data_IF_979145036519
#
_entry.id   IF_979145036519
#
_cell.length_a   1.000
_cell.length_b   1.000
_cell.length_c   1.000
_cell.angle_alpha   90.00
_cell.angle_beta   90.00
_cell.angle_gamma   90.00
#
_symmetry.space_group_name_H-M   'P 1'
#
loop_
_entity.id
_entity.type
_entity.pdbx_description
1 polymer ?
#
# COMPACT_ATOMS: atom_id res chain seq x y z
N UNK A 1 45.81 31.45 1.88
CA UNK A 1 44.96 31.30 0.42
C UNK A 1 45.27 32.54 -0.42
N UNK A 2 45.74 32.44 -1.65
CA UNK A 2 46.12 33.67 -2.24
C UNK A 2 44.84 34.27 -3.14
N UNK A 3 44.62 35.45 -3.28
CA UNK A 3 44.24 36.73 -3.72
C UNK A 3 43.08 36.00 -4.92
N UNK A 4 44.05 35.85 -5.70
CA UNK A 4 43.46 35.21 -6.95
C UNK A 4 42.50 33.59 -6.93
N UNK A 5 42.96 32.67 -6.05
CA UNK A 5 41.45 31.69 -6.10
C UNK A 5 40.66 32.31 -5.77
N UNK A 6 40.90 32.96 -5.04
CA UNK A 6 38.79 33.39 -4.20
C UNK A 6 38.45 34.60 -5.11
N UNK A 7 39.18 35.35 -5.72
CA UNK A 7 38.30 35.85 -7.37
C UNK A 7 37.66 34.53 -8.37
N UNK A 8 38.42 33.83 -8.40
CA UNK A 8 38.09 33.26 -9.51
C UNK A 8 36.78 32.25 -8.57
N UNK A 9 36.47 31.93 -7.58
CA UNK A 9 35.60 30.86 -6.95
C UNK A 9 34.42 32.02 -7.22
N UNK A 10 34.63 33.19 -7.07
CA UNK A 10 33.58 34.12 -6.82
C UNK A 10 32.73 34.26 -8.27
N UNK A 11 33.77 34.28 -8.87
CA UNK A 11 33.43 34.80 -10.63
C UNK A 11 32.64 33.05 -10.99
N UNK A 12 32.90 31.99 -10.42
CA UNK A 12 32.34 30.76 -10.90
C UNK A 12 30.67 30.79 -10.24
N UNK A 13 30.74 31.13 -9.48
CA UNK A 13 29.59 31.43 -8.08
C UNK A 13 28.40 31.90 -8.99
N UNK A 14 28.69 33.38 -9.53
CA UNK A 14 28.06 34.24 -9.97
C UNK A 14 27.43 33.99 -11.10
N UNK A 15 28.16 32.92 -12.03
CA UNK A 15 27.77 32.84 -13.82
C UNK A 15 27.33 31.78 -13.21
N UNK A 16 27.07 30.15 -12.41
CA UNK A 16 26.25 29.28 -12.32
C UNK A 16 24.58 29.81 -11.85
N UNK A 17 24.23 30.80 -10.44
CA UNK A 17 23.41 31.66 -9.83
C UNK A 17 22.56 32.15 -10.99
N UNK A 18 23.42 33.25 -12.53
CA UNK A 18 22.85 34.21 -12.95
C UNK A 18 22.08 33.08 -14.36
N UNK A 19 22.86 32.00 -14.70
CA UNK A 19 22.18 31.14 -15.81
C UNK A 19 21.24 30.33 -15.35
N UNK A 20 21.23 30.05 -13.64
CA UNK A 20 19.94 29.41 -13.00
C UNK A 20 18.68 30.15 -12.97
N UNK A 21 19.25 31.47 -12.76
CA UNK A 21 17.51 32.31 -12.72
C UNK A 21 17.14 32.84 -14.39
N UNK A 22 18.05 33.04 -15.06
CA UNK A 22 17.65 33.48 -16.67
C UNK A 22 17.07 32.17 -17.32
N UNK A 23 17.45 31.31 -17.12
CA UNK A 23 16.99 29.85 -17.52
C UNK A 23 15.30 29.47 -16.59
N UNK A 24 15.11 29.90 -15.47
CA UNK A 24 13.96 29.81 -14.40
C UNK A 24 12.73 30.91 -14.93
N UNK A 25 13.51 32.05 -15.32
CA UNK A 25 12.64 33.06 -15.96
C UNK A 25 11.93 32.56 -17.61
N UNK A 26 13.20 32.17 -18.44
CA UNK A 26 12.46 31.80 -19.85
C UNK A 26 11.64 30.70 -20.34
N UNK A 27 12.02 29.85 -18.76
CA UNK A 27 10.68 28.66 -18.58
C UNK A 27 9.28 28.45 -18.43
N UNK A 28 9.39 30.15 -16.92
CA UNK A 28 8.14 30.54 -16.67
C UNK A 28 7.49 31.69 -17.92
N UNK A 29 8.47 32.12 -18.41
CA UNK A 29 7.57 33.02 -20.06
C UNK A 29 6.92 32.04 -21.25
N UNK A 30 7.73 31.15 -21.12
CA UNK A 30 7.05 29.75 -22.10
C UNK A 30 5.72 29.31 -22.18
N UNK A 31 5.86 28.78 -20.35
CA UNK A 31 4.56 28.26 -20.15
C UNK A 31 3.33 29.38 -20.25
N UNK A 32 3.55 30.78 -19.67
CA UNK A 32 2.48 31.80 -19.74
C UNK A 32 1.97 32.17 -20.87
N UNK A 33 2.75 32.03 -21.92
CA UNK A 33 2.79 32.42 -23.52
C UNK A 33 2.03 30.93 -24.09
N UNK A 34 1.82 29.42 -23.47
CA UNK A 34 0.71 28.57 -24.03
C UNK A 34 -0.27 28.43 -23.14
N UNK A 35 0.22 29.09 -22.32
CA UNK A 35 -1.50 29.25 -21.44
C UNK A 35 -2.30 30.53 -21.85
N UNK A 36 -2.01 31.32 -22.18
CA UNK A 36 -2.48 32.29 -22.85
C UNK A 36 -3.30 32.12 -24.27
N UNK A 37 -2.91 31.40 -25.09
CA UNK A 37 -3.23 30.98 -26.20
C UNK A 37 -4.11 30.08 -26.62
N UNK A 38 -4.60 29.28 -25.19
CA UNK A 38 -5.19 28.07 -25.18
C UNK A 38 -6.19 27.98 -24.37
N UNK A 39 -7.15 29.13 -24.89
CA UNK A 39 -8.31 29.99 -24.46
C UNK A 39 -9.78 29.68 -25.06
N UNK A 40 -9.99 29.12 -26.29
CA UNK A 40 -10.89 29.15 -26.87
C UNK A 40 -11.17 27.47 -27.79
N UNK A 41 -12.23 26.98 -27.82
CA UNK A 41 -12.50 25.63 -28.42
C UNK A 41 -12.67 24.56 -26.99
N UNK A 42 -14.10 24.75 -26.34
CA UNK A 42 -14.76 23.61 -25.95
C UNK A 42 -16.14 23.88 -26.75
N UNK A 43 -15.82 23.16 -28.09
CA UNK A 43 -17.54 22.92 -29.34
C UNK A 43 -17.34 21.22 -28.99
N UNK A 44 -18.39 20.95 -28.48
CA UNK A 44 -18.67 19.57 -28.34
C UNK A 44 -19.73 18.91 -29.47
N UNK A 45 -18.69 18.54 -30.55
CA UNK A 45 -19.23 17.83 -31.70
C UNK A 45 -19.15 16.67 -31.63
N UNK A 46 -20.43 15.71 -32.03
CA UNK A 46 -21.18 14.65 -31.76
C UNK A 46 -20.47 14.22 -33.51
N UNK A 47 -19.46 14.00 -33.89
CA UNK A 47 -18.76 13.10 -34.80
C UNK A 47 -17.64 12.39 -34.68
N UNK A 48 -17.72 11.04 -34.93
CA UNK A 48 -16.83 10.09 -34.33
C UNK A 48 -15.47 10.04 -35.26
N UNK A 49 -14.80 11.15 -35.33
CA UNK A 49 -13.30 10.62 -35.86
C UNK A 49 -12.12 11.38 -35.45
N UNK A 50 -12.09 10.80 -34.09
CA UNK A 50 -10.65 11.96 -33.36
C UNK A 50 -9.49 10.86 -32.98
N UNK A 51 -9.21 10.05 -34.18
CA UNK A 51 -7.75 9.05 -33.96
C UNK A 51 -6.44 10.06 -35.10
N UNK A 52 -6.55 11.11 -35.12
CA UNK A 52 -5.22 12.04 -35.73
C UNK A 52 -5.20 12.94 -34.55
N UNK A 53 -4.07 12.57 -34.34
CA UNK A 53 -2.97 13.77 -33.67
C UNK A 53 -3.14 13.83 -32.38
N UNK A 54 -2.58 12.66 -31.76
CA UNK A 54 -1.87 12.55 -30.42
C UNK A 54 -0.08 12.49 -30.81
N UNK A 55 0.63 13.21 -31.34
CA UNK A 55 1.75 12.86 -31.51
C UNK A 55 2.53 12.35 -30.20
N UNK A 56 3.15 11.42 -30.22
CA UNK A 56 3.66 10.32 -29.14
C UNK A 56 5.04 11.17 -29.09
N UNK A 57 5.21 12.05 -27.35
CA UNK A 57 6.63 12.74 -27.26
C UNK A 57 6.88 11.02 -26.10
N UNK A 58 8.24 10.97 -26.51
CA UNK A 58 8.78 9.88 -25.75
C UNK A 58 9.13 10.17 -24.43
N UNK A 59 8.84 9.73 -23.25
CA UNK A 59 9.06 9.94 -21.99
C UNK A 59 8.39 10.42 -21.09
N UNK A 60 6.64 9.97 -21.17
CA UNK A 60 5.74 10.76 -20.44
C UNK A 60 4.91 9.23 -19.89
N UNK A 61 5.01 8.78 -18.59
CA UNK A 61 4.20 7.43 -18.54
C UNK A 61 2.88 7.89 -18.90
N UNK A 62 2.24 7.71 -19.39
CA UNK A 62 0.56 6.99 -19.53
C UNK A 62 -0.20 7.29 -18.29
N UNK A 63 -0.22 8.15 -17.45
CA UNK A 63 -1.08 7.96 -16.68
C UNK A 63 -2.71 7.70 -17.29
N UNK A 64 -3.14 6.54 -16.73
CA UNK A 64 -4.39 5.54 -17.61
C UNK A 64 -5.49 7.04 -17.27
N UNK A 65 -6.28 6.96 -18.16
CA UNK A 65 -7.47 7.87 -18.05
C UNK A 65 -8.09 7.04 -16.98
N UNK A 66 -8.57 8.24 -15.70
CA UNK A 66 -8.90 7.37 -14.76
C UNK A 66 -10.76 7.73 -14.89
N UNK A 67 -11.10 6.22 -15.15
CA UNK A 67 -12.78 6.14 -15.56
C UNK A 67 -13.81 6.61 -14.31
N UNK A 68 -13.72 7.99 -14.08
CA UNK A 68 -14.51 8.27 -12.91
C UNK A 68 -15.77 7.26 -12.88
N UNK A 69 -15.96 7.22 -11.75
CA UNK A 69 -17.46 5.96 -11.13
C UNK A 69 -18.68 6.69 -11.71
N UNK A 70 -19.82 6.77 -12.50
CA UNK A 70 -20.74 6.83 -12.87
C UNK A 70 -21.58 6.28 -11.49
N UNK A 71 -22.77 7.27 -10.87
CA UNK A 71 -23.42 6.67 -9.77
C UNK A 71 -24.10 5.42 -10.13
N UNK A 72 -24.19 4.79 -9.96
CA UNK A 72 -25.24 3.43 -10.00
C UNK A 72 -26.63 3.79 -9.69
N UNK A 73 -27.43 4.04 -10.30
CA UNK A 73 -28.92 3.69 -9.47
C UNK A 73 -28.88 2.52 -8.88
N UNK A 74 -29.73 2.89 -7.42
CA UNK A 74 -29.91 1.96 -6.34
C UNK A 74 -31.38 1.28 -6.89
N UNK A 75 -31.20 0.27 -7.49
CA UNK A 75 -32.48 -0.80 -7.50
C UNK A 75 -32.66 -1.44 -8.88
N UNK A 76 -31.79 -2.80 -8.67
CA UNK A 76 -31.71 -3.83 -9.57
C UNK A 76 -30.96 -5.05 -9.64
N UNK A 77 -31.41 -6.29 -8.99
CA UNK A 77 -30.83 -7.06 -8.11
C UNK A 77 -31.10 -7.88 -9.48
N UNK A 78 -29.54 -7.59 -10.07
CA UNK A 78 -29.21 -8.27 -11.01
C UNK A 78 -28.29 -9.16 -10.77
N UNK A 79 -28.12 -11.09 -11.34
CA UNK A 79 -27.20 -11.46 -11.29
C UNK A 79 -26.04 -11.38 -10.90
N UNK A 80 -25.70 -10.52 -11.39
CA UNK A 80 -24.31 -10.40 -12.32
C UNK A 80 -23.28 -9.62 -11.05
N UNK A 81 -23.14 -9.91 -9.39
CA UNK A 81 -22.48 -9.79 -8.88
C UNK A 81 -21.12 -10.54 -8.61
N UNK A 82 -20.84 -11.55 -9.47
CA UNK A 82 -19.90 -12.81 -9.10
C UNK A 82 -18.33 -12.98 -9.60
N UNK A 83 -17.66 -11.88 -9.71
CA UNK A 83 -16.18 -11.69 -10.11
C UNK A 83 -15.70 -10.47 -9.50
N UNK A 84 -16.11 -9.78 -8.46
CA UNK A 84 -15.28 -9.04 -7.33
C UNK A 84 -14.49 -9.53 -6.80
N UNK A 85 -12.80 -9.32 -7.38
CA UNK A 85 -11.59 -9.76 -6.70
C UNK A 85 -11.78 -9.83 -5.30
N UNK A 86 -11.18 -10.57 -4.29
CA UNK A 86 -11.24 -10.81 -2.47
C UNK A 86 -10.63 -9.79 -2.07
N UNK A 87 -9.54 -9.25 -2.90
CA UNK A 87 -8.71 -8.19 -2.63
C UNK A 87 -9.76 -6.61 -2.74
N UNK A 88 -10.47 -6.66 -3.78
CA UNK A 88 -10.87 -5.24 -3.81
C UNK A 88 -12.36 -5.25 -3.04
N UNK A 89 -12.95 -6.62 -2.41
CA UNK A 89 -13.90 -6.60 -1.49
C UNK A 89 -13.71 -6.03 0.26
N UNK A 90 -11.95 -6.67 0.01
CA UNK A 90 -11.89 -6.69 1.76
C UNK A 90 -11.24 -5.17 1.51
N UNK A 91 -10.59 -4.74 0.63
CA UNK A 91 -10.28 -3.03 0.67
C UNK A 91 -11.16 -2.55 -0.10
N UNK A 92 -12.35 -2.78 0.40
CA UNK A 92 -13.39 -1.57 -0.41
C UNK A 92 -13.61 0.05 -0.16
N UNK A 93 -13.20 0.40 1.40
CA UNK A 93 -12.49 1.31 1.83
C UNK A 93 -11.12 2.42 1.48
N UNK A 94 -10.47 1.49 0.92
CA UNK A 94 -9.00 1.85 0.05
C UNK A 94 -8.14 1.41 1.32
N UNK A 95 -7.11 1.64 0.58
CA UNK A 95 -5.75 1.19 1.54
C UNK A 95 -4.96 2.24 2.56
N UNK A 96 -4.65 1.83 4.08
CA UNK A 96 -4.54 2.96 5.06
C UNK A 96 -2.95 3.27 4.58
N UNK A 97 -2.41 2.13 3.69
CA UNK A 97 -1.38 2.83 3.48
C UNK A 97 -0.56 1.80 2.40
N UNK A 98 0.32 2.17 1.20
CA UNK A 98 0.91 1.12 0.81
C UNK A 98 2.14 0.49 0.34
N UNK A 99 2.74 0.98 1.89
CA UNK A 99 4.66 0.23 1.79
C UNK A 99 4.09 -1.04 2.16
N UNK A 100 5.12 -2.20 1.20
CA UNK A 100 5.16 -3.60 1.46
C UNK A 100 3.74 -4.29 1.67
N UNK A 101 2.41 -4.01 1.01
CA UNK A 101 1.21 -4.86 0.69
C UNK A 101 1.43 -6.47 0.06
N UNK A 102 0.77 -7.06 0.71
CA UNK A 102 0.30 -8.41 1.07
C UNK A 102 -0.79 -8.62 0.97
N UNK A 103 -1.30 -9.94 -0.10
CA UNK A 103 -3.11 -10.36 0.01
C UNK A 103 -2.58 -11.63 0.13
N UNK A 104 -3.45 -12.14 0.99
CA UNK A 104 -3.45 -13.48 1.44
C UNK A 104 -5.04 -13.55 0.90
N UNK A 105 -5.64 -15.09 0.66
CA UNK A 105 -6.70 -15.45 0.25
C UNK A 105 -7.62 -14.48 1.07
N UNK A 106 -7.94 -14.31 1.94
CA UNK A 106 -9.24 -14.00 2.77
C UNK A 106 -8.48 -12.54 4.13
N UNK A 107 -7.41 -12.01 4.13
CA UNK A 107 -7.36 -10.81 4.09
C UNK A 107 -6.31 -10.26 3.62
N UNK A 108 -5.89 -8.93 3.97
CA UNK A 108 -4.78 -8.00 3.13
C UNK A 108 -3.25 -7.90 4.80
N UNK A 109 -2.36 -7.69 4.14
CA UNK A 109 -1.98 -6.90 5.37
C UNK A 109 -0.75 -5.86 4.36
N UNK A 110 -0.30 -5.28 5.50
CA UNK A 110 1.12 -4.28 5.19
C UNK A 110 2.27 -4.77 5.87
N UNK A 111 3.33 -4.90 5.40
CA UNK A 111 4.95 -5.26 6.14
C UNK A 111 5.51 -4.55 6.41
N UNK A 112 6.23 -4.30 8.12
CA UNK A 112 7.25 -3.30 8.27
C UNK A 112 8.75 -4.03 8.36
N UNK A 113 8.56 -3.99 6.87
CA UNK A 113 10.31 -4.91 6.87
C UNK A 113 11.53 -4.07 7.98
N UNK A 114 11.70 -3.33 8.84
CA UNK A 114 12.09 -2.08 9.85
C UNK A 114 11.78 -3.28 11.25
N UNK A 115 10.25 -3.24 11.59
CA UNK A 115 10.00 -4.19 12.34
C UNK A 115 9.87 -5.15 12.58
N UNK A 116 9.73 -5.76 11.62
CA UNK A 116 9.52 -7.31 11.26
C UNK A 116 7.74 -7.54 11.46
N UNK A 117 6.74 -6.97 11.60
CA UNK A 117 5.66 -6.92 12.26
C UNK A 117 4.93 -6.27 10.81
N UNK A 118 3.42 -6.43 10.60
CA UNK A 118 2.71 -5.66 10.41
C UNK A 118 2.25 -4.22 10.63
N UNK A 119 2.54 -2.98 9.89
CA UNK A 119 2.16 -1.94 10.18
C UNK A 119 0.62 -2.20 10.44
N UNK A 120 -0.15 -3.01 9.29
CA UNK A 120 -1.83 -2.81 9.30
C UNK A 120 -1.91 -4.59 8.68
N UNK A 121 -3.54 -4.76 9.54
CA UNK A 121 -4.07 -5.91 8.42
C UNK A 121 -5.50 -5.57 8.06
N UNK A 122 -6.03 -6.33 6.87
CA UNK A 122 -7.50 -5.61 6.69
C UNK A 122 -8.14 -6.92 6.74
N UNK A 123 -9.48 -6.57 6.73
CA UNK A 123 -10.46 -8.28 7.02
C UNK A 123 -11.71 -7.72 6.67
N UNK A 124 -12.50 -8.23 5.93
CA UNK A 124 -14.00 -8.35 5.69
C UNK A 124 -14.64 -9.08 5.78
N UNK A 125 -15.36 -9.15 6.99
CA UNK A 125 -15.83 -9.92 8.15
C UNK A 125 -17.59 -10.63 7.46
N UNK A 126 -17.79 -11.54 7.00
CA UNK A 126 -19.54 -12.06 6.64
C UNK A 126 -19.67 -12.92 8.05
N UNK A 127 -21.24 -12.75 8.14
CA UNK A 127 -21.54 -14.09 9.03
C UNK A 127 -21.00 -15.14 8.64
N UNK A 128 -21.36 -15.57 7.63
CA UNK A 128 -20.91 -16.79 7.07
C UNK A 128 -19.36 -17.07 7.41
N UNK A 129 -18.50 -16.29 7.14
CA UNK A 129 -17.07 -16.10 6.94
C UNK A 129 -16.64 -16.77 8.67
N UNK A 130 -17.55 -16.12 8.98
CA UNK A 130 -16.74 -16.51 11.05
C UNK A 130 -17.75 -17.57 11.37
N UNK A 131 -18.95 -18.44 11.25
CA UNK A 131 -19.59 -19.20 11.27
C UNK A 131 -18.44 -20.47 11.31
N UNK A 132 -18.54 -21.18 12.43
CA UNK A 132 -17.76 -22.83 12.27
C UNK A 132 -17.79 -23.36 10.99
N UNK A 133 -17.37 -23.65 10.23
CA UNK A 133 -17.75 -25.09 9.18
C UNK A 133 -16.55 -25.79 9.51
N UNK A 134 -17.60 -27.00 8.77
CA UNK A 134 -16.92 -28.64 9.04
C UNK A 134 -15.79 -28.71 8.02
N UNK A 135 -14.76 -28.95 8.82
CA UNK A 135 -13.68 -29.48 8.34
C UNK A 135 -12.25 -28.36 7.99
N UNK A 136 -12.44 -26.86 9.09
CA UNK A 136 -11.35 -26.34 9.54
C UNK A 136 -11.29 -26.70 10.78
N UNK A 137 -10.40 -26.99 11.10
CA UNK A 137 -9.50 -27.21 12.06
C UNK A 137 -8.30 -26.22 12.34
N UNK A 138 -8.39 -25.50 13.53
CA UNK A 138 -7.17 -24.73 13.78
C UNK A 138 -6.03 -25.39 14.49
N UNK A 139 -6.14 -26.20 15.42
CA UNK A 139 -4.96 -27.23 15.28
C UNK A 139 -4.27 -27.73 14.67
N UNK A 140 -4.39 -28.18 13.31
CA UNK A 140 -3.58 -28.02 12.09
C UNK A 140 -2.82 -27.19 11.65
N UNK A 141 -3.25 -25.63 12.16
CA UNK A 141 -2.15 -24.46 11.34
C UNK A 141 -0.57 -24.90 12.59
N UNK A 142 -0.02 -24.66 11.80
CA UNK A 142 1.76 -24.07 12.43
C UNK A 142 1.77 -23.21 12.22
N UNK A 143 2.81 -22.16 13.06
CA UNK A 143 3.62 -20.87 13.16
C UNK A 143 4.61 -20.98 12.10
N UNK A 144 4.72 -20.33 11.31
CA UNK A 144 5.72 -20.50 9.82
C UNK A 144 6.30 -19.03 9.45
N UNK A 145 7.53 -19.09 9.03
CA UNK A 145 7.60 -17.34 8.42
C UNK A 145 7.13 -17.53 6.96
N UNK A 146 6.91 -16.24 6.65
CA UNK A 146 6.16 -16.24 5.27
C UNK A 146 7.61 -16.32 4.34
N UNK A 147 7.79 -17.09 3.57
CA UNK A 147 8.95 -17.62 2.24
C UNK A 147 8.67 -16.08 1.30
N UNK A 148 7.90 -15.78 1.14
CA UNK A 148 8.36 -14.51 0.41
C UNK A 148 8.06 -13.57 0.92
N UNK A 149 8.62 -12.89 2.25
CA UNK A 149 9.47 -12.20 2.67
C UNK A 149 11.13 -12.31 3.14
N UNK A 150 11.79 -11.50 2.01
CA UNK A 150 13.42 -11.52 1.68
C UNK A 150 13.75 -11.94 3.76
N UNK A 151 15.24 -13.19 3.34
CA UNK A 151 15.13 -13.25 4.89
C UNK A 151 15.98 -12.32 5.80
N UNK A 152 16.31 -11.27 5.06
CA UNK A 152 17.10 -9.92 6.63
C UNK A 152 15.78 -9.46 6.84
N UNK A 153 14.46 -9.68 6.26
CA UNK A 153 13.08 -8.63 7.02
C UNK A 153 12.16 -10.04 7.34
N UNK A 154 12.60 -10.99 7.41
CA UNK A 154 11.28 -12.10 8.21
C UNK A 154 11.41 -12.66 9.54
N UNK A 155 10.69 -12.87 10.19
CA UNK A 155 10.66 -12.64 11.87
C UNK A 155 10.12 -14.22 11.93
N UNK A 156 11.26 -15.11 12.70
CA UNK A 156 11.34 -16.15 13.40
C UNK A 156 10.57 -17.02 14.41
N UNK A 157 10.38 -18.26 14.32
CA UNK A 157 9.82 -18.82 15.55
C UNK A 157 10.94 -18.73 16.78
N UNK A 158 12.00 -18.93 16.31
CA UNK A 158 13.47 -18.19 17.16
C UNK A 158 13.24 -16.86 17.62
N UNK A 159 12.91 -16.19 17.08
CA UNK A 159 12.54 -14.57 17.81
C UNK A 159 11.47 -14.52 18.81
N UNK A 160 10.73 -15.44 18.75
CA UNK A 160 9.36 -15.48 20.06
C UNK A 160 9.79 -16.36 21.04
N UNK A 161 10.82 -17.45 20.43
CA UNK A 161 10.97 -19.10 21.85
C UNK A 161 11.57 -18.06 22.67
N UNK A 162 11.38 -18.09 24.39
CA UNK A 162 12.13 -17.47 25.24
C UNK A 162 11.84 -16.01 25.17
N UNK A 163 11.22 -15.40 24.62
CA UNK A 163 11.15 -13.75 24.72
C UNK A 163 10.22 -13.55 25.78
N UNK A 164 9.33 -14.60 26.45
CA UNK A 164 8.27 -14.04 27.34
C UNK A 164 7.05 -12.92 26.63
N UNK A 165 7.49 -13.14 25.37
CA UNK A 165 5.70 -12.82 24.37
C UNK A 165 5.11 -14.13 23.78
N UNK A 166 3.80 -13.75 23.78
CA UNK A 166 3.35 -14.50 22.27
C UNK A 166 3.44 -14.15 21.11
N UNK A 167 3.11 -14.81 20.31
CA UNK A 167 3.09 -14.55 18.82
C UNK A 167 1.50 -13.93 18.24
N UNK A 168 1.15 -13.22 18.62
CA UNK A 168 0.33 -12.90 18.58
C UNK A 168 -0.56 -12.00 17.43
N UNK A 169 -1.74 -12.86 16.86
CA UNK A 169 -2.17 -12.68 15.66
C UNK A 169 -2.78 -10.81 15.16
N UNK A 170 -2.43 -10.26 14.54
CA UNK A 170 -3.37 -9.16 14.17
C UNK A 170 -4.48 -9.24 12.89
N UNK A 171 -4.51 -10.83 12.13
CA UNK A 171 -5.48 -10.86 11.83
C UNK A 171 -5.83 -12.48 12.58
N UNK A 172 -7.40 -12.63 12.90
CA UNK A 172 -7.49 -13.71 13.88
C UNK A 172 -7.88 -14.64 13.23
N UNK A 173 -7.25 -16.01 13.40
CA UNK A 173 -7.63 -17.27 13.18
C UNK A 173 -9.11 -17.65 13.12
N UNK A 174 -9.83 -16.61 14.48
CA UNK A 174 -11.52 -17.23 14.63
C UNK A 174 -11.89 -16.45 13.28
N UNK A 175 -11.93 -15.57 12.69
CA UNK A 175 -12.51 -14.74 11.48
C UNK A 175 -12.04 -15.50 10.40
N UNK A 176 -11.37 -16.47 9.98
CA UNK A 176 -11.06 -16.76 8.79
C UNK A 176 -11.55 -18.74 8.85
N UNK A 177 -12.93 -18.66 8.87
CA UNK A 177 -13.51 -20.34 9.34
C UNK A 177 -13.70 -20.84 8.53
N UNK A 178 -13.85 -19.89 6.98
CA UNK A 178 -14.56 -20.77 5.51
C UNK A 178 -13.89 -21.78 5.38
N UNK A 179 -12.07 -21.79 4.68
CA UNK A 179 -11.98 -22.74 4.64
C UNK A 179 -10.18 -22.93 5.41
N UNK A 180 -9.96 -24.05 5.29
CA UNK A 180 -8.41 -24.55 5.87
C UNK A 180 -7.30 -23.34 5.84
N UNK A 181 -7.31 -23.29 4.36
CA UNK A 181 -5.58 -22.81 3.79
C UNK A 181 -6.31 -21.16 4.60
N UNK A 182 -7.48 -20.61 4.70
CA UNK A 182 -7.52 -19.08 5.05
C UNK A 182 -7.33 -19.21 6.55
N UNK A 183 -7.25 -19.82 7.38
CA UNK A 183 -6.81 -20.52 8.44
C UNK A 183 -5.51 -20.13 8.58
N UNK A 184 -4.84 -21.30 7.76
CA UNK A 184 -3.26 -21.32 7.68
C UNK A 184 -2.81 -20.46 7.27
N UNK A 185 -3.38 -19.70 6.56
CA UNK A 185 -2.29 -18.01 6.52
C UNK A 185 -2.30 -17.31 7.44
N UNK A 186 -3.32 -17.38 8.63
CA UNK A 186 -3.01 -16.62 9.62
C UNK A 186 -2.13 -17.18 10.69
N UNK A 187 -1.62 -18.16 10.27
CA UNK A 187 -0.36 -18.44 10.73
C UNK A 187 0.91 -18.07 10.49
N UNK A 188 0.95 -16.92 9.40
CA UNK A 188 2.25 -16.78 9.52
C UNK A 188 2.86 -15.68 10.19
N UNK A 189 3.94 -16.17 10.45
CA UNK A 189 4.78 -14.65 11.04
C UNK A 189 5.12 -13.23 10.85
N UNK A 190 4.11 -13.02 9.83
CA UNK A 190 4.47 -11.56 8.80
C UNK A 190 2.89 -11.04 9.86
N UNK A 191 2.01 -11.87 10.25
CA UNK A 191 0.60 -11.73 10.75
C UNK A 191 0.61 -11.60 12.40
N UNK A 192 2.10 -11.89 12.36
CA UNK A 192 2.49 -11.90 14.52
C UNK A 192 2.58 -10.65 14.85
N UNK A 193 2.63 -10.20 15.74
CA UNK A 193 3.23 -9.08 16.92
C UNK A 193 3.52 -9.45 18.41
N UNK A 194 4.85 -9.52 19.21
CA UNK A 194 4.69 -9.67 20.08
C UNK A 194 3.51 -9.35 20.81
N UNK A 195 2.92 -10.32 22.27
CA UNK A 195 1.71 -9.67 22.53
C UNK A 195 1.96 -10.08 23.94
N UNK A 196 1.45 -9.04 25.15
CA UNK A 196 1.87 -9.92 26.49
C UNK A 196 0.44 -10.99 26.91
N UNK A 197 1.34 -12.14 27.27
CA UNK A 197 0.68 -13.18 28.06
C UNK A 197 -0.44 -12.43 29.25
N UNK A 198 -1.83 -12.79 28.80
CA UNK A 198 -2.60 -12.47 30.13
C UNK A 198 -2.07 -14.13 30.88
N UNK A 199 -1.43 -13.80 31.68
CA UNK A 199 -1.52 -14.81 32.48
C UNK A 199 -2.43 -14.41 33.56
N UNK A 200 -3.20 -15.49 34.27
CA UNK A 200 -4.09 -15.65 35.11
C UNK A 200 -3.72 -15.10 36.75
N UNK A 201 -2.19 -15.77 36.96
CA UNK A 201 -1.40 -14.67 37.73
C UNK A 201 -0.54 -13.65 37.88
N UNK A 202 -1.02 -12.69 38.03
CA UNK A 202 -0.05 -11.23 37.63
C UNK A 202 1.06 -10.89 38.66
N UNK A 203 2.35 -11.39 38.88
CA UNK A 203 2.62 -10.07 39.35
C UNK A 203 3.64 -9.16 38.38
N UNK A 204 3.08 -7.82 38.49
CA UNK A 204 3.26 -6.92 38.39
C UNK A 204 4.34 -6.75 36.93
N UNK A 205 4.29 -6.89 35.94
CA UNK A 205 5.76 -6.42 34.41
C UNK A 205 6.21 -4.87 35.23
N UNK A 206 5.50 -4.12 36.00
CA UNK A 206 5.78 -2.42 36.31
C UNK A 206 6.53 -2.53 37.33
N UNK A 207 6.23 -3.90 38.33
CA UNK A 207 7.46 -3.38 39.68
C UNK A 207 8.98 -3.90 39.78
N UNK A 208 9.68 -3.83 38.90
CA UNK A 208 11.54 -4.25 38.77
C UNK A 208 12.24 -3.32 38.08
N UNK A 209 12.45 -1.88 39.23
CA UNK A 209 13.52 -0.92 38.82
C UNK A 209 14.14 -1.83 40.12
#
# INVERSE_FOLDING_TARGET
MTTKSVSRLLLLSSVGIGSYLAGSYVERRKTADTVCLRRDDYVNDRSGNLLRTLQSKPGLPIFGTVSAASPIPAEQKSPAVSNVSRIGQIMKYGFPGLDNVRSYDDYVLSYDRRTRVAHWVFEHLTADGVKASQGVDRAKSDFKPDESVHPFFRSLNTDYKGSGFDRGHLAAAGNHRSEQKHCDQTFFLTNMAPQVRQSTNFPNFLTKK
#
